data_IF_728267144655
#
_entry.id   IF_728267144655
#
_cell.length_a   1.000
_cell.length_b   1.000
_cell.length_c   1.000
_cell.angle_alpha   90.00
_cell.angle_beta   90.00
_cell.angle_gamma   90.00
#
_symmetry.space_group_name_H-M   'P 1'
#
loop_
_entity.id
_entity.type
_entity.pdbx_description
1 polymer ?
#
# COMPACT_ATOMS: atom_id res chain seq x y z
N UNK A 1 0.42 9.18 14.26
CA UNK A 1 0.24 7.63 14.38
C UNK A 1 -0.35 7.06 13.85
N UNK A 2 0.07 5.94 12.36
CA UNK A 2 -0.89 5.56 11.80
C UNK A 2 -1.75 4.56 12.96
N UNK A 3 -3.23 4.21 12.46
CA UNK A 3 -3.78 3.29 13.07
C UNK A 3 -3.83 1.82 12.62
N UNK A 4 -4.43 0.81 13.30
CA UNK A 4 -3.82 -0.14 12.84
C UNK A 4 -4.43 -0.71 11.83
N UNK A 5 -5.66 -0.79 11.27
CA UNK A 5 -6.08 -0.84 9.89
C UNK A 5 -5.08 -0.27 8.56
N UNK A 6 -4.81 0.92 9.13
CA UNK A 6 -3.40 1.89 7.97
C UNK A 6 -2.40 0.83 8.14
N UNK A 7 -1.79 0.07 8.97
CA UNK A 7 -0.69 -0.79 9.10
C UNK A 7 -1.05 -2.03 8.57
N UNK A 8 -2.07 -2.67 8.86
CA UNK A 8 -2.47 -3.82 8.62
C UNK A 8 -2.34 -3.53 6.73
N UNK A 9 -3.14 -2.73 6.10
CA UNK A 9 -3.34 -2.60 4.94
C UNK A 9 -1.88 -2.14 4.12
N UNK A 10 -1.28 -1.23 4.79
CA UNK A 10 0.10 -0.93 4.90
C UNK A 10 1.09 -2.39 4.01
N UNK A 11 1.33 -2.99 4.91
CA UNK A 11 1.61 -4.72 5.19
C UNK A 11 0.92 -5.03 3.94
N UNK A 12 -0.14 -5.56 3.76
CA UNK A 12 -0.82 -6.44 3.16
C UNK A 12 0.12 -5.57 1.44
N UNK A 13 -0.35 -4.48 0.79
CA UNK A 13 0.37 -4.11 0.05
C UNK A 13 1.48 -3.91 -0.28
N UNK A 14 2.39 -4.31 0.73
CA UNK A 14 3.65 -4.08 0.56
C UNK A 14 4.32 -5.90 0.66
N UNK A 15 3.42 -6.58 0.81
CA UNK A 15 3.88 -7.96 0.82
C UNK A 15 3.48 -8.24 -0.72
N UNK A 16 2.13 -7.86 -1.40
CA UNK A 16 2.00 -8.41 -3.01
C UNK A 16 3.15 -7.14 -3.62
N UNK A 17 3.57 -6.37 -3.11
CA UNK A 17 4.55 -5.45 -4.02
C UNK A 17 6.05 -6.37 -4.00
N UNK A 18 6.06 -6.76 -2.87
CA UNK A 18 7.87 -7.83 -2.98
C UNK A 18 7.08 -9.39 -3.91
N UNK A 19 6.29 -9.79 -3.33
CA UNK A 19 5.81 -10.96 -4.29
C UNK A 19 6.05 -10.62 -6.07
N UNK A 20 5.86 -9.69 -6.35
CA UNK A 20 5.59 -9.19 -8.06
C UNK A 20 7.25 -8.33 -8.02
N UNK A 21 8.08 -8.56 -7.30
CA UNK A 21 9.64 -8.44 -7.37
C UNK A 21 9.36 -6.56 -8.23
N UNK A 22 8.54 -5.77 -7.29
CA UNK A 22 8.52 -4.86 -7.51
C UNK A 22 9.04 -3.65 -6.22
N UNK A 23 10.41 -2.69 -6.50
CA UNK A 23 10.85 -1.90 -5.94
C UNK A 23 9.94 -0.53 -5.55
N UNK A 24 10.13 -0.04 -4.33
CA UNK A 24 9.26 1.29 -4.03
C UNK A 24 9.37 2.35 -5.27
N UNK A 25 10.23 2.53 -5.79
CA UNK A 25 10.32 3.20 -7.26
C UNK A 25 9.33 2.83 -8.37
N UNK A 26 9.68 1.28 -8.47
CA UNK A 26 8.30 0.55 -9.40
C UNK A 26 6.90 0.95 -8.62
N UNK A 27 6.72 0.65 -7.95
CA UNK A 27 5.40 1.23 -7.30
C UNK A 27 4.62 1.99 -7.49
N UNK A 28 5.96 3.27 -6.69
CA UNK A 28 5.34 4.47 -6.95
C UNK A 28 5.39 5.25 -8.57
N UNK A 29 6.24 4.68 -9.54
CA UNK A 29 6.00 4.68 -10.78
C UNK A 29 4.59 4.17 -11.59
N UNK A 30 4.01 3.23 -11.45
CA UNK A 30 3.02 2.37 -11.36
C UNK A 30 1.44 3.31 -10.78
N UNK A 31 1.95 3.83 -9.99
CA UNK A 31 0.61 4.28 -8.80
C UNK A 31 0.68 6.02 -9.54
N UNK A 32 1.78 6.01 -10.30
CA UNK A 32 1.88 7.70 -10.48
C UNK A 32 2.20 8.69 -9.63
N UNK A 33 2.94 8.27 -8.33
CA UNK A 33 3.45 8.98 -7.04
C UNK A 33 4.63 8.81 -7.04
N UNK A 34 5.18 9.86 -6.29
CA UNK A 34 6.76 10.17 -5.97
C UNK A 34 6.99 8.57 -5.51
N UNK A 35 8.57 8.74 -5.32
CA UNK A 35 8.84 7.40 -4.51
C UNK A 35 9.27 7.79 -3.15
N UNK A 36 9.38 9.43 -2.72
CA UNK A 36 9.13 9.60 -1.14
C UNK A 36 7.87 9.36 -0.81
N UNK A 37 6.48 9.39 -1.46
CA UNK A 37 5.07 8.76 -0.93
C UNK A 37 4.98 7.16 -0.26
N UNK A 38 5.74 6.50 -1.13
CA UNK A 38 5.92 4.98 -0.69
C UNK A 38 6.48 4.86 0.44
N UNK A 39 7.63 5.10 0.32
CA UNK A 39 8.64 5.13 1.43
C UNK A 39 8.38 5.85 2.91
N UNK A 40 7.34 6.99 2.54
CA UNK A 40 6.42 7.84 3.60
C UNK A 40 5.72 6.33 4.03
N UNK A 41 4.76 5.73 3.31
CA UNK A 41 3.47 5.16 3.73
C UNK A 41 4.42 3.68 3.95
N UNK A 42 5.58 3.27 3.84
CA UNK A 42 5.83 2.17 4.63
C UNK A 42 6.99 2.06 5.84
N UNK A 43 6.92 3.42 6.34
CA UNK A 43 7.46 4.18 7.43
C UNK A 43 7.22 4.05 8.68
N UNK A 44 7.48 3.35 9.39
CA UNK A 44 6.87 3.74 10.90
C UNK A 44 6.52 4.82 10.69
N UNK A 45 7.46 6.01 10.70
CA UNK A 45 8.06 7.55 11.04
C UNK A 45 6.99 8.49 10.95
N UNK A 46 6.26 8.05 9.76
CA UNK A 46 5.44 8.66 9.14
C UNK A 46 3.58 9.12 9.48
N UNK A 47 2.79 9.35 8.83
CA UNK A 47 1.56 9.06 9.32
C UNK A 47 0.70 8.91 8.18
N UNK A 48 1.57 9.06 7.08
CA UNK A 48 1.50 8.99 5.58
C UNK A 48 0.67 7.34 5.37
N UNK A 49 -0.59 7.47 4.63
CA UNK A 49 -1.12 6.06 4.58
C UNK A 49 -2.00 6.03 2.67
N UNK A 50 -2.32 5.10 2.43
CA UNK A 50 -3.00 4.99 1.29
C UNK A 50 -4.21 5.29 1.49
N UNK A 51 -4.94 6.33 0.37
CA UNK A 51 -6.48 6.10 0.68
C UNK A 51 -7.55 4.81 -0.34
N UNK A 52 -8.74 5.11 -0.20
CA UNK A 52 -9.56 4.65 -1.26
C UNK A 52 -8.88 3.98 -2.60
N UNK A 53 -8.60 5.46 -2.97
CA UNK A 53 -8.03 5.95 -4.69
C UNK A 53 -7.12 4.83 -4.65
N UNK A 54 -6.30 4.98 -3.89
CA UNK A 54 -4.68 4.37 -4.06
C UNK A 54 -5.19 2.88 -3.91
N UNK A 55 -6.03 2.54 -3.07
CA UNK A 55 -6.17 1.01 -2.85
C UNK A 55 -6.54 0.62 -4.01
N UNK A 56 -7.81 1.20 -5.12
CA UNK A 56 -8.01 0.69 -6.30
C UNK A 56 -7.26 0.70 -7.06
N UNK A 57 -6.05 1.81 -7.42
CA UNK A 57 -5.67 1.24 -8.17
C UNK A 57 -4.39 0.66 -7.91
N UNK A 58 -4.19 0.38 -6.74
CA UNK A 58 -2.96 -0.51 -6.03
C UNK A 58 -3.68 -1.85 -6.59
N UNK A 59 -4.80 -2.66 -6.44
CA UNK A 59 -4.71 -3.17 -6.77
C UNK A 59 -5.30 -4.15 -8.41
N UNK A 60 -5.60 -2.64 -9.47
CA UNK A 60 -4.91 -3.17 -10.74
C UNK A 60 -3.62 -3.65 -10.58
N UNK A 61 -3.00 -2.44 -10.16
CA UNK A 61 -1.05 -2.46 -10.75
C UNK A 61 -0.66 -4.72 -9.94
N UNK A 62 -1.15 -4.36 -8.94
CA UNK A 62 -0.93 -5.63 -8.27
C UNK A 62 -1.54 -6.63 -8.73
N UNK A 63 -2.37 -6.67 -9.53
CA UNK A 63 -3.45 -7.62 -10.07
C UNK A 63 -4.10 -9.13 -9.10
N UNK A 64 -4.99 -7.49 -8.11
CA UNK A 64 -5.48 -8.34 -7.28
C UNK A 64 -6.88 -7.42 -6.33
N UNK A 65 -7.38 -8.10 -5.90
CA UNK A 65 -8.75 -7.64 -5.02
C UNK A 65 -8.62 -6.06 -4.67
N UNK A 66 -8.97 -5.13 -4.20
CA UNK A 66 -9.09 -4.07 -3.03
C UNK A 66 -9.31 -4.78 -2.03
N UNK A 67 -10.11 -6.06 -1.90
CA UNK A 67 -10.21 -6.73 -0.77
C UNK A 67 -9.44 -7.50 -0.32
N UNK A 68 -8.45 -7.59 -1.10
CA UNK A 68 -7.42 -8.59 -0.45
C UNK A 68 -6.20 -7.60 0.44
N UNK A 69 -6.40 -6.68 0.01
CA UNK A 69 -6.09 -5.40 1.10
C UNK A 69 -6.07 -5.12 2.67
N UNK A 70 -8.07 -5.74 2.56
CA UNK A 70 -8.33 -5.55 3.94
C UNK A 70 -8.55 -6.64 5.07
N UNK A 71 -8.80 -6.30 6.17
CA UNK A 71 -8.79 -7.00 6.79
C UNK A 71 -10.46 -7.83 7.58
N UNK A 72 -10.66 -8.90 7.93
CA UNK A 72 -12.01 -9.75 7.70
C UNK A 72 -12.77 -8.81 8.39
N UNK A 73 -12.58 -8.49 9.60
CA UNK A 73 -12.54 -8.13 10.93
C UNK A 73 -12.37 -6.49 11.29
N UNK A 74 -13.27 -5.52 11.47
CA UNK A 74 -12.79 -4.78 12.20
C UNK A 74 -11.87 -5.14 13.56
N UNK A 75 -11.02 -3.73 13.37
CA UNK A 75 -10.08 -3.55 14.83
C UNK A 75 -10.31 -2.66 15.92
#
# INVERSE_FOLDING_TARGET
>A
MKSKIDIYVIERVKEKRIEKNLSQADLAYELEMSVGFIGMVESSNYDTHYNLKHLNDLAKILKCSPQDFLPKKPF
#
